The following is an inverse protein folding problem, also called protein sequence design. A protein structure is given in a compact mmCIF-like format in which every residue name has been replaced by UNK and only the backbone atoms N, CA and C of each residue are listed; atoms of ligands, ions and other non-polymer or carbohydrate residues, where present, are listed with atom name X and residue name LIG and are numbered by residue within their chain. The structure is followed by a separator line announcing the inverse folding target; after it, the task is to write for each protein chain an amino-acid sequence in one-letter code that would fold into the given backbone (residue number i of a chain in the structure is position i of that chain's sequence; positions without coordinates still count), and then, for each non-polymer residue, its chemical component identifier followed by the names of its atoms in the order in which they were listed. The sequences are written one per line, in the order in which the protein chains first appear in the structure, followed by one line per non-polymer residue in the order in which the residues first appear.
data_IF_748958006651
#
_entry.id   IF_748958006651
#
_cell.length_a   1.000
_cell.length_b   1.000
_cell.length_c   1.000
_cell.angle_alpha   90.00
_cell.angle_beta   90.00
_cell.angle_gamma   90.00
#
_symmetry.space_group_name_H-M   'P 1'
#
loop_
_entity.id
_entity.type
_entity.pdbx_description
1 polymer ?
#
# COMPACT_ATOMS: atom_id res chain seq x y z
N UNK A 1 -17.88 88.41 -41.03
CA UNK A 1 -17.35 87.77 -39.53
C UNK A 1 -17.99 86.41 -39.98
N UNK A 2 -16.68 85.66 -40.17
CA UNK A 2 -17.11 84.01 -40.63
C UNK A 2 -16.04 83.19 -39.83
N UNK A 3 -16.20 82.54 -38.68
CA UNK A 3 -15.56 81.53 -37.65
C UNK A 3 -15.94 80.39 -38.53
N UNK A 4 -14.49 79.55 -39.10
CA UNK A 4 -14.45 78.39 -39.15
C UNK A 4 -14.14 77.38 -38.32
N UNK A 5 -15.25 76.17 -37.62
CA UNK A 5 -14.80 76.09 -36.66
C UNK A 5 -13.84 74.65 -37.21
N UNK A 6 -13.22 73.90 -37.06
CA UNK A 6 -12.30 73.33 -37.13
C UNK A 6 -12.04 71.34 -36.39
N UNK A 7 -13.32 70.50 -36.75
CA UNK A 7 -13.68 69.98 -35.26
C UNK A 7 -13.12 68.50 -35.92
N UNK A 8 -11.55 68.24 -34.42
CA UNK A 8 -10.97 67.44 -34.27
C UNK A 8 -11.44 65.98 -34.26
N UNK A 9 -11.31 64.84 -35.34
CA UNK A 9 -11.72 63.56 -35.06
C UNK A 9 -10.77 63.17 -34.40
N UNK A 10 -11.30 62.97 -33.08
CA UNK A 10 -10.90 61.75 -31.87
C UNK A 10 -10.80 60.21 -32.40
N UNK A 11 -9.49 59.64 -32.63
CA UNK A 11 -9.02 58.39 -33.26
C UNK A 11 -9.74 57.43 -32.30
N UNK A 12 -10.23 55.76 -33.26
CA UNK A 12 -11.16 55.60 -32.17
C UNK A 12 -9.99 54.33 -31.04
N UNK A 13 -10.88 54.89 -30.24
CA UNK A 13 -10.12 54.13 -29.02
C UNK A 13 -10.25 52.28 -29.45
N UNK A 14 -9.13 51.51 -29.43
CA UNK A 14 -8.87 50.28 -30.00
C UNK A 14 -9.25 49.93 -28.52
N UNK A 15 -10.63 49.23 -28.44
CA UNK A 15 -10.39 48.30 -26.74
C UNK A 15 -9.57 47.36 -27.17
N UNK A 16 -8.63 47.88 -26.06
CA UNK A 16 -7.39 46.55 -25.84
C UNK A 16 -8.10 45.66 -24.57
N UNK A 17 -8.67 44.39 -25.47
CA UNK A 17 -9.54 43.58 -25.07
C UNK A 17 -8.47 42.80 -23.93
N UNK A 18 -8.78 43.06 -22.54
CA UNK A 18 -7.32 42.56 -21.32
C UNK A 18 -7.38 41.50 -21.53
N UNK A 19 -6.20 40.66 -21.96
CA UNK A 19 -5.98 39.57 -21.89
C UNK A 19 -5.93 38.75 -20.50
N UNK A 20 -6.83 38.36 -20.00
CA UNK A 20 -7.41 37.57 -19.16
C UNK A 20 -6.34 36.43 -18.70
N UNK A 21 -5.43 36.16 -17.25
CA UNK A 21 -5.00 34.97 -17.29
C UNK A 21 -5.48 33.83 -16.95
N UNK A 22 -5.34 33.19 -18.03
CA UNK A 22 -6.42 31.50 -17.86
C UNK A 22 -5.62 30.28 -17.40
N UNK A 23 -6.33 29.64 -16.43
CA UNK A 23 -5.79 28.19 -15.99
C UNK A 23 -6.40 27.42 -16.55
N UNK A 24 -5.81 26.11 -17.08
CA UNK A 24 -6.32 25.20 -17.80
C UNK A 24 -6.17 23.75 -17.30
N UNK A 25 -7.10 23.13 -16.76
CA UNK A 25 -6.92 21.53 -15.96
C UNK A 25 -6.39 20.47 -16.89
N UNK A 26 -6.67 20.97 -17.60
CA UNK A 26 -5.07 19.55 -18.81
C UNK A 26 -4.32 20.08 -18.86
N UNK A 27 -4.07 21.21 -19.13
CA UNK A 27 -2.49 21.27 -19.15
C UNK A 27 -1.73 21.63 -18.21
N UNK A 28 -2.55 22.03 -16.94
CA UNK A 28 -2.00 22.69 -15.39
C UNK A 28 -0.95 23.71 -15.66
N UNK A 29 -1.23 24.67 -16.62
CA UNK A 29 -0.89 25.71 -16.76
C UNK A 29 -1.69 27.20 -16.75
N UNK A 30 -1.05 28.38 -16.60
CA UNK A 30 -1.69 29.34 -17.06
C UNK A 30 -1.51 29.82 -18.58
N UNK A 31 -2.32 30.13 -19.23
CA UNK A 31 -2.56 30.70 -20.23
C UNK A 31 -2.47 32.37 -20.33
N UNK A 32 -1.75 32.76 -20.88
CA UNK A 32 -2.11 35.19 -20.65
C UNK A 32 -2.69 34.59 -22.36
N UNK A 33 -2.60 33.72 -23.33
CA UNK A 33 -3.37 33.90 -24.55
C UNK A 33 -4.89 33.82 -24.49
N UNK A 34 -5.46 33.82 -23.13
CA UNK A 34 -6.61 33.42 -22.95
C UNK A 34 -7.69 31.86 -22.89
N UNK A 35 -8.46 32.01 -23.34
CA UNK A 35 -9.38 30.86 -23.97
C UNK A 35 -8.55 30.14 -25.27
N UNK A 36 -7.69 30.94 -26.17
CA UNK A 36 -7.63 30.57 -27.23
C UNK A 36 -5.98 29.66 -27.23
N UNK A 37 -5.80 29.45 -26.15
CA UNK A 37 -4.74 28.23 -25.87
C UNK A 37 -5.57 27.20 -25.92
N UNK A 38 -6.22 26.70 -25.88
CA UNK A 38 -7.42 25.02 -26.13
C UNK A 38 -7.58 24.88 -27.44
N UNK A 39 -7.30 25.49 -28.40
CA UNK A 39 -7.07 25.24 -29.94
C UNK A 39 -5.25 24.88 -30.45
N UNK A 40 -4.68 24.91 -29.88
CA UNK A 40 -3.48 24.88 -30.09
C UNK A 40 -3.22 23.72 -29.60
N UNK A 41 -2.26 23.07 -30.87
CA UNK A 41 -1.29 21.97 -30.96
C UNK A 41 -1.12 21.43 -29.70
N UNK A 42 -0.36 22.05 -28.74
CA UNK A 42 0.41 21.08 -27.01
C UNK A 42 -1.38 20.86 -26.16
N UNK A 43 -1.92 21.69 -26.10
CA UNK A 43 -3.54 21.68 -25.33
C UNK A 43 -3.83 20.11 -26.40
N UNK A 44 -4.16 20.27 -27.30
CA UNK A 44 -4.71 18.84 -28.05
C UNK A 44 -4.18 17.58 -27.62
N UNK A 45 -3.00 17.50 -27.95
CA UNK A 45 -1.94 16.63 -27.58
C UNK A 45 -1.97 16.07 -26.21
N UNK A 46 -2.00 17.02 -25.12
CA UNK A 46 -2.19 16.62 -23.81
C UNK A 46 -3.82 16.19 -23.50
N UNK A 47 -4.75 16.56 -24.25
CA UNK A 47 -5.82 16.37 -23.82
C UNK A 47 -6.07 14.91 -24.33
N UNK A 48 -5.51 14.34 -25.64
CA UNK A 48 -5.36 13.04 -26.65
C UNK A 48 -5.11 12.50 -25.40
N UNK A 49 -3.35 12.71 -24.55
CA UNK A 49 -2.91 11.80 -23.90
C UNK A 49 -3.39 11.43 -22.95
N UNK A 50 -4.43 12.36 -22.12
CA UNK A 50 -5.22 12.37 -20.94
C UNK A 50 -6.63 11.50 -21.02
N UNK A 51 -7.00 11.56 -22.20
CA UNK A 51 -8.46 10.90 -22.91
C UNK A 51 -8.11 9.75 -22.88
N UNK A 52 -7.00 8.95 -23.17
CA UNK A 52 -6.43 7.95 -24.24
C UNK A 52 -6.62 7.28 -22.06
N UNK A 53 -5.42 8.02 -21.48
CA UNK A 53 -5.34 7.17 -20.10
C UNK A 53 -6.73 7.04 -19.16
N UNK A 54 -7.16 7.67 -19.32
CA UNK A 54 -8.78 7.95 -18.83
C UNK A 54 -9.64 6.46 -19.46
N UNK A 55 -9.67 6.34 -21.03
CA UNK A 55 -10.05 5.33 -21.50
C UNK A 55 -9.90 3.86 -21.21
N UNK A 56 -8.55 3.74 -20.84
CA UNK A 56 -8.17 2.53 -20.26
C UNK A 56 -8.87 2.20 -19.28
N UNK A 57 -8.95 3.02 -18.03
CA UNK A 57 -9.64 2.73 -16.95
C UNK A 57 -10.81 2.33 -16.52
N UNK A 58 -11.79 3.34 -17.79
CA UNK A 58 -12.90 3.36 -18.21
C UNK A 58 -13.06 1.67 -18.85
N UNK A 59 -12.18 1.50 -19.89
CA UNK A 59 -12.44 -0.16 -20.55
C UNK A 59 -11.97 -1.05 -19.54
N UNK A 60 -11.63 -1.02 -18.75
CA UNK A 60 -10.55 -1.92 -17.53
C UNK A 60 -11.92 -2.44 -16.96
N UNK A 61 -12.68 -1.33 -16.07
CA UNK A 61 -13.75 -1.21 -15.25
C UNK A 61 -15.25 -1.78 -16.55
N UNK A 62 -15.47 -1.51 -17.77
CA UNK A 62 -16.66 -2.11 -18.76
C UNK A 62 -16.26 -3.57 -18.93
N UNK A 63 -14.55 -4.13 -18.80
CA UNK A 63 -14.82 -5.74 -18.39
C UNK A 63 -15.10 -6.35 -17.32
N UNK A 64 -15.07 -6.12 -16.30
CA UNK A 64 -15.94 -6.60 -15.14
C UNK A 64 -17.22 -6.09 -14.85
N UNK A 65 -17.92 -5.70 -16.05
CA UNK A 65 -19.06 -5.14 -15.99
C UNK A 65 -20.18 -6.92 -16.38
N UNK A 66 -19.53 -7.77 -17.06
CA UNK A 66 -19.95 -9.17 -17.55
C UNK A 66 -19.56 -10.12 -16.43
N UNK A 67 -19.25 -9.89 -15.44
CA UNK A 67 -18.22 -11.03 -14.13
C UNK A 67 -17.69 -10.03 -13.24
N UNK A 68 -18.48 -9.71 -12.73
CA UNK A 68 -18.35 -8.57 -11.32
C UNK A 68 -17.17 -9.74 -10.36
N UNK A 69 -16.06 -8.75 -10.24
CA UNK A 69 -15.23 -9.24 -9.12
C UNK A 69 -15.80 -8.94 -7.31
N UNK A 70 -16.05 -9.79 -6.97
CA UNK A 70 -16.20 -9.51 -4.97
C UNK A 70 -15.14 -10.33 -4.44
N UNK A 71 -14.30 -9.68 -3.55
CA UNK A 71 -13.08 -9.52 -2.97
C UNK A 71 -13.48 -9.43 -1.14
N UNK A 72 -12.77 -10.35 -0.32
CA UNK A 72 -13.12 -9.31 1.02
C UNK A 72 -12.93 -8.30 1.11
N UNK A 73 -12.85 -7.55 2.22
CA UNK A 73 -12.27 -6.50 2.27
C UNK A 73 -10.57 -6.58 2.65
N UNK A 74 -10.37 -5.72 1.96
CA UNK A 74 -8.67 -5.33 2.44
C UNK A 74 -8.59 -3.45 2.76
N UNK A 75 -7.74 -3.12 3.18
CA UNK A 75 -7.43 -1.61 2.64
C UNK A 75 -6.52 -1.64 1.42
N UNK A 76 -5.95 -2.25 0.50
CA UNK A 76 -5.83 -1.96 -0.80
C UNK A 76 -6.67 -2.01 -1.54
N UNK A 77 -7.94 -2.05 -1.59
CA UNK A 77 -9.73 -1.55 -2.23
C UNK A 77 -9.42 -0.08 -1.89
N UNK A 78 -8.75 0.62 -0.71
CA UNK A 78 -9.39 1.66 -1.00
C UNK A 78 -8.66 2.95 -2.20
N UNK A 79 -8.58 2.65 -2.97
CA UNK A 79 -8.10 3.21 -3.87
C UNK A 79 -9.05 4.22 -4.62
N UNK A 80 -8.81 5.62 -4.76
CA UNK A 80 -9.53 6.59 -5.51
C UNK A 80 -9.10 6.73 -7.39
N UNK A 81 -9.75 7.28 -8.10
CA UNK A 81 -9.62 7.39 -9.23
C UNK A 81 -9.98 9.20 -9.75
N UNK A 82 -9.05 9.75 -10.37
CA UNK A 82 -9.61 10.80 -10.64
C UNK A 82 -10.79 10.99 -11.71
N UNK A 83 -11.81 11.75 -11.86
CA UNK A 83 -12.58 11.76 -13.34
C UNK A 83 -12.09 12.78 -13.51
N UNK A 84 -11.55 13.20 -14.67
CA UNK A 84 -11.24 14.65 -15.51
C UNK A 84 -12.75 15.47 -16.26
N UNK A 85 -13.79 14.51 -16.32
CA UNK A 85 -15.09 15.21 -16.79
C UNK A 85 -15.57 15.98 -15.23
N UNK A 86 -15.39 15.87 -14.47
CA UNK A 86 -16.21 16.10 -13.02
C UNK A 86 -15.18 17.23 -12.44
N UNK A 87 -13.58 16.80 -12.34
CA UNK A 87 -12.66 17.05 -11.65
C UNK A 87 -12.95 16.68 -9.95
N UNK A 88 -13.26 15.34 -10.10
CA UNK A 88 -13.41 14.97 -8.53
C UNK A 88 -12.51 13.62 -8.33
N UNK A 89 -12.06 13.46 -7.17
CA UNK A 89 -11.83 12.09 -6.69
C UNK A 89 -13.00 11.04 -6.47
N UNK A 90 -13.31 10.00 -6.71
CA UNK A 90 -13.82 9.05 -6.46
C UNK A 90 -13.24 7.59 -5.96
N UNK A 91 -14.18 6.74 -5.40
CA UNK A 91 -13.71 5.76 -5.30
C UNK A 91 -13.48 4.39 -6.61
N UNK A 92 -12.75 4.19 -7.13
CA UNK A 92 -12.40 2.84 -7.49
C UNK A 92 -13.26 1.31 -7.64
N UNK A 93 -13.62 1.53 -6.09
CA UNK A 93 -14.26 -0.24 -5.55
C UNK A 93 -15.25 0.74 -4.85
N UNK A 94 -16.81 -0.40 -4.70
CA UNK A 94 -17.46 -0.21 -3.57
C UNK A 94 -17.29 -1.57 -2.62
N UNK A 95 -17.46 -0.90 -1.36
CA UNK A 95 -16.85 -1.67 -0.31
C UNK A 95 -18.02 -1.31 0.80
N UNK A 96 -18.40 -2.79 1.11
CA UNK A 96 -19.64 -2.60 2.64
C UNK A 96 -18.89 -3.29 3.53
N UNK A 97 -18.33 -2.86 4.22
CA UNK A 97 -17.57 -3.76 5.46
C UNK A 97 -16.99 -4.88 5.49
N UNK A 98 -17.32 -5.94 5.36
CA UNK A 98 -16.44 -6.94 5.17
C UNK A 98 -15.76 -7.29 3.49
N UNK A 99 -16.58 -7.03 2.66
CA UNK A 99 -17.13 -7.10 1.27
C UNK A 99 -16.42 -6.27 0.79
N UNK A 100 -15.87 -6.41 -0.73
CA UNK A 100 -15.80 -5.62 -2.01
C UNK A 100 -15.77 -5.71 -3.04
N UNK A 101 -16.64 -4.79 -3.85
CA UNK A 101 -16.96 -5.48 -5.40
C UNK A 101 -15.96 -4.38 -5.96
N UNK A 102 -15.04 -5.19 -6.91
CA UNK A 102 -14.28 -4.49 -8.00
C UNK A 102 -14.63 -3.64 -8.86
N UNK A 103 -14.18 -2.24 -9.03
CA UNK A 103 -14.92 -1.37 -10.29
C UNK A 103 -15.85 -0.51 -9.89
N UNK A 104 -16.80 -1.20 -8.94
CA UNK A 104 -18.25 -0.60 -8.52
C UNK A 104 -18.23 0.66 -8.46
N UNK A 105 -17.43 1.55 -7.63
CA UNK A 105 -17.71 3.07 -7.59
C UNK A 105 -17.47 3.40 -8.76
N UNK A 106 -16.53 3.16 -9.78
CA UNK A 106 -16.39 3.83 -11.13
C UNK A 106 -17.30 3.71 -12.11
N UNK A 107 -17.66 2.80 -12.08
CA UNK A 107 -18.86 2.34 -12.51
C UNK A 107 -20.48 3.15 -12.56
N UNK A 108 -20.58 3.25 -11.30
CA UNK A 108 -21.90 3.91 -10.28
C UNK A 108 -21.53 5.74 -10.81
N UNK A 109 -20.19 6.07 -10.55
CA UNK A 109 -19.77 7.02 -11.05
C UNK A 109 -20.52 7.68 -12.29
N UNK A 110 -19.84 6.85 -13.54
CA UNK A 110 -19.93 6.75 -14.82
C UNK A 110 -21.48 6.51 -15.17
N UNK A 111 -22.22 6.19 -14.88
CA UNK A 111 -23.92 6.76 -14.74
C UNK A 111 -24.68 7.18 -14.70
N UNK A 112 -24.08 8.41 -13.25
CA UNK A 112 -24.75 8.85 -12.98
C UNK A 112 -25.06 10.64 -14.23
N UNK A 113 -26.33 11.33 -13.88
CA UNK A 113 -26.20 11.81 -14.77
C UNK A 113 -26.02 12.95 -14.62
N UNK A 114 -25.05 13.49 -13.87
CA UNK A 114 -23.99 14.77 -12.93
C UNK A 114 -22.83 14.22 -13.87
N UNK A 115 -22.38 13.21 -14.35
CA UNK A 115 -21.27 12.63 -14.67
C UNK A 115 -21.57 12.83 -16.14
N UNK A 116 -23.03 12.39 -16.74
CA UNK A 116 -23.01 13.04 -17.99
C UNK A 116 -23.05 14.47 -18.59
N UNK A 117 -24.04 15.02 -17.78
CA UNK A 117 -23.83 16.60 -17.84
C UNK A 117 -22.29 17.18 -17.87
N UNK A 118 -21.38 16.61 -16.71
CA UNK A 118 -20.09 16.90 -16.67
C UNK A 118 -19.26 16.58 -17.93
N UNK A 119 -19.44 15.23 -18.73
CA UNK A 119 -18.88 15.19 -20.03
C UNK A 119 -19.06 16.16 -21.13
N UNK A 120 -20.64 16.14 -21.22
CA UNK A 120 -20.79 17.10 -22.72
C UNK A 120 -20.40 18.50 -22.29
N UNK A 121 -19.80 19.10 -21.23
CA UNK A 121 -19.42 20.35 -20.81
C UNK A 121 -17.76 20.15 -21.27
N UNK A 122 -17.29 18.96 -20.59
CA UNK A 122 -15.66 19.08 -20.16
C UNK A 122 -15.38 19.13 -22.24
N UNK A 123 -16.80 18.01 -22.72
CA UNK A 123 -16.03 17.97 -23.93
C UNK A 123 -16.11 19.05 -25.31
N UNK A 124 -17.08 20.29 -24.61
CA UNK A 124 -17.23 21.54 -25.55
C UNK A 124 -16.45 22.20 -24.92
N UNK A 125 -15.83 22.38 -23.54
CA UNK A 125 -14.54 22.78 -22.94
C UNK A 125 -13.32 22.96 -23.62
N UNK A 126 -12.98 22.15 -24.02
CA UNK A 126 -11.57 21.06 -24.19
C UNK A 126 -11.86 21.28 -25.99
N UNK A 127 -13.03 21.31 -26.11
CA UNK A 127 -12.95 20.82 -27.78
C UNK A 127 -12.24 19.59 -28.43
N UNK A 128 -12.84 18.62 -27.32
CA UNK A 128 -12.40 17.24 -27.51
C UNK A 128 -13.00 16.26 -28.76
N UNK A 129 -13.17 15.52 -29.45
CA UNK A 129 -12.83 14.87 -30.49
C UNK A 129 -14.46 13.88 -29.89
N UNK A 130 -15.84 14.43 -30.57
CA UNK A 130 -17.11 14.08 -30.24
C UNK A 130 -16.93 12.45 -30.49
N UNK A 131 -16.85 11.78 -31.30
CA UNK A 131 -16.29 10.28 -31.68
C UNK A 131 -15.88 9.41 -29.62
N UNK A 132 -15.29 10.19 -29.17
CA UNK A 132 -15.01 9.82 -28.12
C UNK A 132 -15.31 9.62 -26.82
N UNK A 133 -16.83 10.72 -26.78
CA UNK A 133 -17.40 11.01 -25.49
C UNK A 133 -18.26 9.88 -25.22
N UNK A 134 -18.76 9.10 -25.98
CA UNK A 134 -20.09 8.28 -25.57
C UNK A 134 -19.32 6.81 -24.93
N UNK A 135 -17.90 6.86 -25.09
CA UNK A 135 -16.87 6.01 -24.58
C UNK A 135 -16.61 6.18 -23.22
N UNK A 136 -17.19 7.68 -22.52
CA UNK A 136 -17.09 7.67 -21.18
C UNK A 136 -18.07 7.89 -20.65
N UNK A 137 -19.89 7.58 -21.00
CA UNK A 137 -20.85 7.36 -20.57
C UNK A 137 -21.13 6.37 -20.23
N UNK A 138 -21.63 5.81 -19.37
CA UNK A 138 -22.68 4.45 -19.15
C UNK A 138 -24.34 4.41 -19.18
N UNK A 139 -24.97 3.65 -19.84
CA UNK A 139 -26.32 3.62 -19.56
C UNK A 139 -26.60 3.06 -18.86
N UNK A 140 -27.92 3.02 -18.43
CA UNK A 140 -28.73 3.05 -17.55
C UNK A 140 -29.16 1.58 -16.95
N UNK A 141 -29.44 1.09 -18.15
CA UNK A 141 -29.76 -0.27 -18.51
C UNK A 141 -28.42 -1.58 -18.72
N UNK A 142 -27.43 -0.71 -19.10
CA UNK A 142 -26.26 -1.43 -18.46
C UNK A 142 -25.64 -1.35 -17.10
N UNK A 143 -25.95 -0.43 -16.05
CA UNK A 143 -25.90 -0.11 -15.24
C UNK A 143 -26.60 -1.35 -14.29
N UNK A 144 -28.14 -1.11 -14.26
CA UNK A 144 -28.88 -2.79 -13.88
C UNK A 144 -28.41 -3.79 -14.57
N UNK A 145 -28.06 -3.71 -15.28
CA UNK A 145 -27.59 -5.51 -15.60
C UNK A 145 -26.24 -5.65 -15.10
N UNK A 146 -25.25 -4.79 -14.83
CA UNK A 146 -24.07 -5.04 -13.61
C UNK A 146 -24.63 -4.90 -12.30
N UNK A 147 -25.55 -4.22 -11.92
CA UNK A 147 -25.98 -4.33 -10.24
C UNK A 147 -27.13 -5.79 -10.29
N UNK A 148 -27.90 -6.54 -10.85
CA UNK A 148 -27.89 -7.90 -11.07
C UNK A 148 -27.01 -9.01 -11.01
N UNK A 149 -26.10 -9.02 -11.62
CA UNK A 149 -24.73 -9.55 -11.88
C UNK A 149 -24.12 -9.59 -10.53
N UNK A 150 -24.40 -8.57 -9.65
CA UNK A 150 -22.92 -7.97 -8.97
C UNK A 150 -23.74 -9.28 -7.56
N UNK A 151 -25.08 -8.66 -7.58
CA UNK A 151 -26.37 -9.22 -6.58
C UNK A 151 -25.33 -10.98 -7.03
N UNK A 152 -25.76 -11.63 -7.92
CA UNK A 152 -25.36 -12.85 -8.42
C UNK A 152 -24.14 -13.28 -7.76
N UNK A 153 -23.02 -12.26 -7.72
CA UNK A 153 -21.88 -12.54 -7.88
C UNK A 153 -21.32 -12.33 -5.88
N UNK A 154 -22.32 -11.98 -5.41
CA UNK A 154 -22.31 -11.51 -3.84
C UNK A 154 -22.84 -12.89 -3.38
N UNK A 155 -24.05 -13.71 -3.60
CA UNK A 155 -24.89 -14.98 -3.51
C UNK A 155 -23.42 -15.67 -3.82
N UNK A 156 -22.73 -15.94 -5.30
CA UNK A 156 -21.69 -17.00 -5.44
C UNK A 156 -20.64 -16.78 -4.19
N UNK A 157 -20.35 -15.27 -3.95
CA UNK A 157 -19.35 -15.73 -2.42
C UNK A 157 -19.68 -15.94 -1.34
N UNK A 158 -20.50 -15.72 -0.97
CA UNK A 158 -21.31 -16.02 0.43
C UNK A 158 -21.25 -17.91 0.53
N UNK A 159 -22.02 -18.45 -0.77
CA UNK A 159 -22.01 -19.46 -0.64
C UNK A 159 -20.79 -20.38 -0.59
N UNK A 160 -19.64 -20.01 -1.52
CA UNK A 160 -18.40 -20.08 -1.29
C UNK A 160 -17.62 -20.04 0.32
N UNK A 161 -17.79 -19.31 0.99
CA UNK A 161 -17.04 -18.83 2.36
C UNK A 161 -18.09 -20.17 3.47
N UNK A 162 -19.65 -20.22 3.03
CA UNK A 162 -20.42 -21.28 3.42
C UNK A 162 -19.40 -22.74 3.65
N UNK A 163 -19.45 -22.66 2.22
CA UNK A 163 -18.93 -24.26 2.17
C UNK A 163 -17.46 -24.15 2.75
N UNK A 164 -16.61 -23.29 2.85
CA UNK A 164 -15.15 -23.24 3.62
C UNK A 164 -15.40 -23.23 5.28
N UNK A 165 -16.59 -22.50 5.33
CA UNK A 165 -16.55 -22.72 7.00
C UNK A 165 -16.98 -24.16 7.38
N UNK A 166 -18.36 -24.58 6.64
CA UNK A 166 -18.56 -26.20 6.82
C UNK A 166 -17.21 -27.07 6.44
N UNK A 167 -16.73 -27.01 5.51
CA UNK A 167 -14.91 -28.16 5.73
C UNK A 167 -14.28 -27.78 7.33
N UNK A 168 -14.10 -26.05 7.78
CA UNK A 168 -13.42 -26.00 8.33
C UNK A 168 -13.85 -27.03 9.95
N UNK A 169 -15.49 -26.39 9.76
CA UNK A 169 -16.05 -27.37 10.71
C UNK A 169 -16.47 -28.84 11.24
N UNK A 170 -16.19 -28.90 10.00
CA UNK A 170 -15.95 -30.75 9.79
C UNK A 170 -14.54 -31.57 9.81
N UNK A 171 -13.46 -30.67 10.06
CA UNK A 171 -12.16 -30.89 10.59
C UNK A 171 -12.19 -30.90 11.42
N UNK A 172 -12.52 -30.05 11.74
CA UNK A 172 -12.72 -29.72 13.72
C UNK A 172 -13.35 -30.97 14.52
N UNK A 173 -14.79 -31.25 14.23
CA UNK A 173 -15.15 -32.06 14.44
C UNK A 173 -14.90 -33.73 14.23
N UNK A 174 -14.03 -34.40 13.47
CA UNK A 174 -13.40 -35.37 13.34
C UNK A 174 -12.39 -35.42 14.69
N UNK A 175 -11.39 -34.06 13.99
CA UNK A 175 -10.26 -33.84 15.31
C UNK A 175 -10.81 -34.35 16.80
N UNK A 176 -12.36 -33.23 17.41
CA UNK A 176 -12.72 -33.99 18.58
C UNK A 176 -12.77 -35.16 18.73
N UNK A 177 -13.89 -35.72 17.35
CA UNK A 177 -14.08 -37.09 17.50
C UNK A 177 -12.54 -38.41 17.70
N UNK A 178 -11.77 -37.60 17.40
CA UNK A 178 -10.38 -38.83 17.12
C UNK A 178 -10.14 -38.47 18.74
N UNK A 179 -10.22 -37.18 19.37
CA UNK A 179 -9.78 -37.07 20.86
C UNK A 179 -10.37 -38.33 21.99
N UNK A 180 -12.04 -38.61 21.77
CA UNK A 180 -12.70 -38.79 22.26
C UNK A 180 -12.70 -40.56 21.91
N UNK A 181 -12.17 -41.11 20.95
CA UNK A 181 -12.02 -42.65 20.64
C UNK A 181 -10.21 -42.71 21.43
N UNK A 182 -9.52 -41.92 21.62
CA UNK A 182 -8.21 -41.72 22.29
C UNK A 182 -8.33 -42.08 23.97
N UNK A 183 -9.30 -41.25 24.04
CA UNK A 183 -9.47 -41.07 25.78
C UNK A 183 -10.41 -42.47 26.05
N UNK A 184 -11.20 -42.94 24.98
CA UNK A 184 -11.66 -44.01 25.42
C UNK A 184 -11.11 -45.41 25.31
N UNK A 185 -10.43 -45.05 24.61
CA UNK A 185 -9.54 -46.81 24.27
C UNK A 185 -8.62 -46.44 25.74
N UNK A 186 -8.43 -45.75 26.31
CA UNK A 186 -7.32 -45.72 27.40
C UNK A 186 -8.14 -46.21 28.81
N UNK A 187 -9.38 -45.66 28.84
CA UNK A 187 -10.28 -46.08 30.03
C UNK A 187 -10.70 -47.38 29.96
N UNK A 188 -10.89 -48.29 28.77
CA UNK A 188 -11.36 -49.64 28.64
C UNK A 188 -10.08 -50.36 28.95
N UNK A 189 -9.07 -50.03 29.51
CA UNK A 189 -8.15 -51.30 29.51
C UNK A 189 -7.94 -51.28 31.71
N UNK A 190 -9.11 -51.25 32.20
CA UNK A 190 -9.36 -51.52 33.65
C UNK A 190 -9.86 -53.22 33.39
N UNK A 191 -8.93 -54.34 34.67
CA UNK A 191 -9.34 -55.24 34.26
C UNK A 191 -10.37 -55.79 34.21
N UNK A 192 -10.85 -56.71 33.21
CA UNK A 192 -12.10 -57.90 34.05
C UNK A 192 -12.17 -58.97 34.89
N UNK A 193 -13.07 -58.78 35.76
CA UNK A 193 -13.54 -60.03 36.56
C UNK A 193 -15.01 -60.36 36.84
N UNK A 194 -15.23 -61.54 35.99
CA UNK A 194 -16.18 -62.14 36.40
C UNK A 194 -15.92 -63.96 36.79
N UNK A 195 -17.44 -64.17 37.38
CA UNK A 195 -18.72 -64.19 37.70
C UNK A 195 -19.13 -64.66 38.65
N UNK A 196 -20.38 -63.61 39.13
CA UNK A 196 -21.34 -64.70 39.91
C UNK A 196 -22.74 -63.98 40.08
N UNK A 197 -24.26 -64.68 39.92
CA UNK A 197 -25.08 -64.57 38.99
C UNK A 197 -25.89 -64.61 40.77
N UNK A 198 -26.85 -63.61 40.54
CA UNK A 198 -28.31 -64.32 41.36
C UNK A 198 -29.50 -63.23 40.60
N UNK A 199 -30.79 -63.98 40.26
CA UNK A 199 -32.32 -63.24 40.19
C UNK A 199 -32.30 -62.40 41.23
N UNK A 200 -33.06 -61.20 40.69
CA UNK A 200 -34.42 -60.86 41.30
C UNK A 200 -35.17 -60.07 39.89
N UNK A 201 -36.50 -60.09 40.05
CA UNK A 201 -37.26 -59.31 38.84
C UNK A 201 -38.50 -58.84 39.76
N UNK A 202 -38.39 -57.60 39.98
CA UNK A 202 -39.58 -56.51 40.23
C UNK A 202 -40.22 -55.53 38.98
N UNK A 203 -41.39 -55.60 38.74
CA UNK A 203 -41.95 -55.29 37.86
C UNK A 203 -42.98 -53.59 38.57
N UNK A 204 -43.02 -52.49 37.49
CA UNK A 204 -44.10 -51.66 37.57
C UNK A 204 -43.95 -50.51 36.38
N UNK A 205 -44.87 -50.46 35.96
CA UNK A 205 -44.93 -49.47 34.82
C UNK A 205 -46.10 -48.57 35.31
N UNK A 206 -45.75 -47.33 35.19
CA UNK A 206 -46.80 -46.13 35.39
C UNK A 206 -46.15 -44.87 34.84
N UNK A 207 -47.39 -43.87 34.04
CA UNK A 207 -47.34 -43.10 33.08
C UNK A 207 -47.60 -41.66 33.72
N UNK A 208 -47.12 -40.70 32.97
CA UNK A 208 -47.28 -39.25 32.88
C UNK A 208 -46.51 -38.27 33.22
N UNK A 209 -45.57 -37.37 33.24
CA UNK A 209 -45.78 -35.84 33.01
C UNK A 209 -46.67 -34.88 33.92
N UNK A 210 -46.06 -34.00 34.52
CA UNK A 210 -46.45 -32.49 34.27
C UNK A 210 -45.40 -31.54 34.92
N UNK A 211 -44.61 -31.09 34.19
CA UNK A 211 -44.26 -29.14 34.45
C UNK A 211 -43.74 -28.47 35.42
N UNK A 212 -43.12 -27.63 34.54
CA UNK A 212 -43.02 -26.02 35.72
C UNK A 212 -42.12 -26.12 36.70
N UNK A 213 -40.79 -25.24 36.48
CA UNK A 213 -40.02 -24.11 36.82
C UNK A 213 -40.40 -23.66 37.75
N UNK A 214 -40.02 -22.86 39.26
CA UNK A 214 -39.05 -21.34 39.18
C UNK A 214 -38.25 -21.76 40.12
N UNK A 215 -37.49 -20.49 40.48
CA UNK A 215 -36.19 -19.78 39.98
C UNK A 215 -35.36 -19.60 41.01
N UNK A 216 -33.93 -19.05 40.47
CA UNK A 216 -33.00 -18.41 41.37
C UNK A 216 -32.26 -19.02 42.59
N UNK A 217 -30.64 -18.69 42.92
CA UNK A 217 -29.82 -18.07 42.72
C UNK A 217 -28.78 -19.05 43.49
N UNK A 218 -27.02 -19.08 43.18
CA UNK A 218 -26.08 -18.09 42.52
C UNK A 218 -25.10 -18.09 41.71
N UNK A 219 -24.84 -17.61 40.96
CA UNK A 219 -22.94 -16.49 40.87
C UNK A 219 -22.35 -17.55 41.65
N UNK A 220 -20.95 -18.53 40.80
CA UNK A 220 -20.15 -17.10 40.18
C UNK A 220 -19.63 -17.76 38.71
N UNK A 221 -19.28 -16.95 37.72
CA UNK A 221 -18.29 -17.16 36.99
C UNK A 221 -16.66 -16.16 37.09
N UNK A 222 -15.90 -16.78 36.60
CA UNK A 222 -15.51 -16.26 35.35
C UNK A 222 -14.66 -17.09 34.33
N UNK A 223 -14.67 -17.38 32.69
CA UNK A 223 -13.75 -17.40 32.12
C UNK A 223 -12.97 -15.99 31.65
N UNK A 224 -12.22 -15.68 30.76
CA UNK A 224 -11.61 -16.33 29.79
C UNK A 224 -10.53 -16.49 29.61
N UNK A 225 -9.35 -17.76 29.11
CA UNK A 225 -8.04 -17.38 28.86
C UNK A 225 -7.76 -17.35 27.38
N UNK A 226 -7.09 -16.30 27.05
CA UNK A 226 -7.01 -16.34 25.08
C UNK A 226 -6.04 -17.89 24.72
N UNK A 227 -6.21 -18.09 23.62
CA UNK A 227 -5.08 -18.80 23.13
C UNK A 227 -5.59 -18.00 21.23
N UNK A 228 -4.05 -17.12 20.86
CA UNK A 228 -4.35 -16.28 19.67
C UNK A 228 -3.83 -17.43 18.21
N UNK A 229 -4.69 -17.17 17.33
CA UNK A 229 -4.70 -17.72 16.10
C UNK A 229 -3.17 -18.45 16.01
N UNK A 230 -3.42 -19.65 15.37
CA UNK A 230 -2.53 -19.77 14.48
C UNK A 230 -1.82 -19.34 13.38
N UNK A 231 -0.49 -19.13 13.41
CA UNK A 231 0.59 -18.89 12.72
C UNK A 231 1.37 -19.02 12.45
N UNK A 232 0.86 -20.01 10.54
CA UNK A 232 1.26 -20.07 9.44
C UNK A 232 2.76 -20.63 9.80
N UNK A 233 2.70 -22.27 9.56
CA UNK A 233 4.37 -22.62 9.69
C UNK A 233 5.03 -22.45 8.04
N UNK A 234 5.19 -20.98 7.84
CA UNK A 234 6.22 -20.85 6.57
C UNK A 234 7.63 -21.15 7.49
N UNK A 235 8.68 -21.76 6.79
CA UNK A 235 10.34 -22.03 7.15
C UNK A 235 10.59 -20.65 7.53
N UNK A 236 11.16 -20.65 8.70
CA UNK A 236 11.50 -19.51 9.53
C UNK A 236 13.22 -19.26 8.78
N UNK A 237 13.78 -17.92 7.77
CA UNK A 237 15.27 -18.00 8.04
C UNK A 237 16.39 -18.21 9.21
N UNK A 238 16.85 -18.33 9.12
CA UNK A 238 18.22 -18.25 10.45
C UNK A 238 18.13 -17.11 10.94
N UNK A 239 17.59 -16.03 10.87
CA UNK A 239 17.93 -14.45 11.49
C UNK A 239 16.21 -13.73 12.31
N UNK A 240 15.33 -13.86 11.68
CA UNK A 240 14.49 -13.25 12.05
C UNK A 240 13.88 -13.48 13.70
N UNK A 241 14.51 -12.93 14.77
CA UNK A 241 14.06 -12.92 16.28
C UNK A 241 15.17 -13.09 17.32
N UNK A 242 16.39 -12.89 16.99
CA UNK A 242 17.33 -12.81 18.09
C UNK A 242 17.22 -11.95 19.33
N UNK A 243 16.02 -12.10 20.31
CA UNK A 243 15.93 -11.45 21.58
C UNK A 243 16.67 -12.13 22.46
N UNK A 244 18.00 -11.13 23.62
CA UNK A 244 18.55 -11.83 24.03
C UNK A 244 17.87 -11.92 25.38
N UNK A 245 17.90 -13.54 26.08
CA UNK A 245 17.39 -13.94 27.27
C UNK A 245 18.40 -14.26 28.02
N UNK A 246 18.37 -13.37 29.16
CA UNK A 246 19.63 -12.92 30.50
C UNK A 246 19.94 -14.39 30.80
N UNK A 247 21.68 -13.97 31.69
CA UNK A 247 21.61 -15.33 32.58
C UNK A 247 21.20 -15.55 33.47
N UNK A 248 20.84 -17.05 33.58
CA UNK A 248 20.19 -17.67 34.69
C UNK A 248 21.51 -18.03 36.00
N UNK A 249 21.33 -17.36 36.78
CA UNK A 249 21.99 -17.45 38.09
C UNK A 249 22.31 -18.72 38.54
N UNK A 250 22.73 -19.73 38.87
CA UNK A 250 22.49 -20.89 38.86
C UNK A 250 22.98 -21.62 40.95
N UNK A 251 22.57 -21.79 41.28
CA UNK A 251 22.77 -22.35 42.79
C UNK A 251 20.64 -23.31 42.53
N UNK A 252 21.17 -24.09 43.42
CA UNK A 252 20.29 -25.23 44.39
C UNK A 252 18.84 -25.82 44.34
N UNK A 253 19.28 -27.30 42.95
CA UNK A 253 19.53 -28.17 43.06
C UNK A 253 18.14 -28.80 42.86
N UNK A 254 17.56 -29.27 42.15
CA UNK A 254 16.35 -30.76 41.77
C UNK A 254 15.55 -30.86 40.33
N UNK A 255 15.30 -31.43 40.11
CA UNK A 255 13.81 -31.54 39.37
C UNK A 255 12.78 -31.73 39.97
N UNK A 256 11.10 -31.14 39.47
CA UNK A 256 10.06 -31.30 40.26
C UNK A 256 9.53 -32.60 40.64
N UNK A 257 9.90 -33.49 39.53
CA UNK A 257 10.14 -35.24 40.02
C UNK A 257 11.31 -35.93 41.10
N UNK A 258 11.91 -34.69 41.66
CA UNK A 258 12.72 -34.83 42.87
C UNK A 258 12.30 -34.39 43.88
N UNK A 259 11.13 -33.76 43.47
CA UNK A 259 10.31 -33.01 45.21
C UNK A 259 11.03 -31.43 45.31
N UNK A 260 12.06 -31.32 44.29
CA UNK A 260 12.76 -30.01 44.16
C UNK A 260 11.35 -28.55 44.20
N UNK A 261 11.09 -28.02 44.35
CA UNK A 261 10.68 -26.37 44.25
C UNK A 261 10.88 -26.01 43.09
N UNK A 262 9.68 -25.90 41.99
CA UNK A 262 9.99 -25.34 40.55
C UNK A 262 10.27 -23.72 40.69
N UNK A 263 11.06 -23.29 39.64
CA UNK A 263 11.96 -21.90 40.09
C UNK A 263 10.63 -20.80 39.76
N UNK A 264 9.39 -20.68 40.19
CA UNK A 264 8.45 -20.33 39.86
C UNK A 264 8.19 -20.08 41.24
N UNK A 265 7.84 -21.15 42.25
CA UNK A 265 7.78 -21.89 43.45
C UNK A 265 8.46 -21.31 44.68
N UNK A 266 9.66 -20.26 44.25
CA UNK A 266 11.08 -20.06 45.07
C UNK A 266 10.47 -18.98 45.69
N UNK A 267 10.31 -18.91 47.15
CA UNK A 267 10.17 -17.92 47.78
C UNK A 267 11.36 -16.84 48.00
N UNK A 268 12.08 -15.99 47.02
CA UNK A 268 13.08 -15.24 47.04
C UNK A 268 13.66 -14.68 48.11
N UNK A 269 14.93 -15.62 48.37
CA UNK A 269 15.68 -15.34 49.60
C UNK A 269 17.39 -15.60 49.49
N UNK A 270 18.25 -14.80 49.00
CA UNK A 270 19.57 -14.60 49.50
C UNK A 270 20.24 -15.18 49.51
N UNK A 271 20.91 -15.27 48.20
CA UNK A 271 22.67 -15.08 47.97
C UNK A 271 23.50 -16.10 48.70
N UNK A 272 24.27 -16.95 47.95
CA UNK A 272 25.74 -16.65 47.93
C UNK A 272 26.24 -18.08 46.77
N UNK A 273 27.02 -17.74 45.92
CA UNK A 273 28.43 -18.30 45.42
C UNK A 273 27.96 -19.78 44.34
N UNK A 274 27.70 -19.47 43.34
CA UNK A 274 28.72 -19.74 42.49
C UNK A 274 28.61 -21.52 41.87
N UNK A 275 27.63 -21.46 40.74
CA UNK A 275 27.41 -21.53 39.23
C UNK A 275 27.82 -20.83 38.23
N UNK A 276 28.16 -21.68 37.07
CA UNK A 276 28.22 -20.65 35.63
C UNK A 276 27.04 -20.76 34.67
N UNK A 277 26.32 -19.50 34.43
CA UNK A 277 25.12 -19.98 34.21
C UNK A 277 25.56 -20.40 32.43
N UNK A 278 24.74 -21.65 31.96
CA UNK A 278 24.67 -22.25 30.13
C UNK A 278 23.97 -20.87 29.62
N UNK A 279 24.49 -19.81 28.71
CA UNK A 279 24.12 -18.63 28.00
C UNK A 279 22.67 -19.62 27.04
N UNK A 280 22.01 -19.44 27.60
CA UNK A 280 21.44 -19.91 26.33
C UNK A 280 20.39 -18.76 25.86
N UNK A 281 21.25 -18.18 24.48
CA UNK A 281 21.08 -17.36 23.61
C UNK A 281 22.11 -16.40 22.86
N UNK A 282 21.92 -15.85 21.55
CA UNK A 282 23.56 -15.04 21.27
C UNK A 282 24.03 -14.59 22.59
N UNK A 283 25.36 -14.15 23.10
CA UNK A 283 25.98 -13.60 23.66
C UNK A 283 25.23 -11.88 23.40
N UNK A 284 25.13 -11.55 24.77
CA UNK A 284 24.84 -9.78 23.85
C UNK A 284 25.50 -8.97 23.36
N UNK A 285 26.93 -9.16 23.58
CA UNK A 285 27.48 -8.46 22.16
C UNK A 285 27.30 -8.84 20.72
N UNK A 286 26.45 -10.07 20.33
CA UNK A 286 26.00 -10.40 19.43
C UNK A 286 24.75 -9.81 18.79
N UNK A 287 23.88 -9.40 19.81
CA UNK A 287 22.66 -8.99 20.08
C UNK A 287 22.87 -7.60 19.17
N UNK A 288 23.90 -6.69 19.74
CA UNK A 288 24.14 -5.55 19.61
C UNK A 288 24.67 -5.50 18.08
N UNK A 289 25.48 -6.02 17.55
CA UNK A 289 26.15 -6.14 16.55
C UNK A 289 24.86 -6.27 15.39
N UNK A 290 23.96 -7.46 15.85
CA UNK A 290 22.83 -7.34 14.74
C UNK A 290 22.01 -5.91 14.76
N UNK A 291 21.43 -5.65 15.35
CA UNK A 291 20.76 -4.41 15.90
C UNK A 291 21.80 -3.18 15.19
N UNK A 292 23.09 -3.41 14.99
CA UNK A 292 23.44 -2.43 14.60
C UNK A 292 23.43 -2.87 12.79
N UNK A 293 23.58 -3.95 12.50
CA UNK A 293 23.88 -4.23 11.25
C UNK A 293 21.69 -3.75 10.67
N UNK A 294 20.62 -4.11 11.17
CA UNK A 294 20.04 -4.05 11.09
C UNK A 294 19.26 -2.38 10.91
N UNK A 295 20.06 -1.63 11.51
CA UNK A 295 20.01 0.19 11.18
C UNK A 295 20.97 0.33 9.92
N UNK A 296 22.20 -0.23 9.65
CA UNK A 296 22.58 -0.11 8.43
C UNK A 296 21.68 -1.04 7.03
N UNK A 297 21.44 -2.10 7.03
CA UNK A 297 20.43 -2.53 5.84
C UNK A 297 19.23 -1.58 5.85
N UNK A 298 18.60 -0.48 6.87
CA UNK A 298 17.72 -0.11 6.59
C UNK A 298 17.71 1.44 5.76
N UNK A 299 19.15 1.64 5.92
CA UNK A 299 19.26 2.64 4.70
C UNK A 299 19.42 2.98 3.12
N UNK A 300 19.06 3.62 2.75
CA UNK A 300 18.85 3.44 1.29
C UNK A 300 20.47 3.42 0.73
N UNK A 301 21.13 2.57 0.00
CA UNK A 301 22.49 2.43 -0.58
C UNK A 301 22.58 3.90 -1.86
N UNK A 302 21.79 4.44 -2.24
CA UNK A 302 21.92 5.41 -2.60
C UNK A 302 21.70 6.94 -2.32
N UNK A 303 22.16 6.87 -0.95
CA UNK A 303 22.19 7.92 -0.31
C UNK A 303 23.28 8.79 -0.65
N UNK A 304 22.94 10.01 -0.83
CA UNK A 304 24.09 10.96 -1.02
C UNK A 304 25.29 11.06 0.54
N UNK A 305 26.61 10.74 0.19
CA UNK A 305 27.39 10.17 0.85
C UNK A 305 27.65 8.92 1.85
N UNK A 306 26.93 7.77 0.77
CA UNK A 306 27.12 6.49 1.64
C UNK A 306 28.73 5.72 0.83
N UNK A 307 28.85 6.32 -0.10
CA UNK A 307 30.05 6.05 -1.30
C UNK A 307 31.61 6.87 -0.71
N UNK A 308 31.39 7.60 0.15
CA UNK A 308 32.01 8.52 0.58
C UNK A 308 33.18 8.01 1.25
N UNK A 309 34.50 8.14 0.18
CA UNK A 309 35.69 7.32 1.12
C UNK A 309 36.45 8.36 2.11
N UNK A 310 36.39 8.22 3.67
CA UNK A 310 36.75 9.41 4.75
C UNK A 310 38.38 9.03 4.52
N UNK A 311 39.18 8.00 4.11
CA UNK A 311 40.36 8.37 4.15
C UNK A 311 40.93 9.07 2.80
N UNK A 312 40.59 9.97 2.24
CA UNK A 312 41.00 10.37 1.02
C UNK A 312 41.15 11.93 1.22
N UNK A 313 42.40 12.39 1.25
CA UNK A 313 42.91 13.70 1.53
C UNK A 313 42.32 14.48 0.63
N UNK A 314 41.77 15.31 1.16
CA UNK A 314 41.27 16.44 -0.27
C UNK A 314 41.89 17.48 -0.67
N UNK A 315 41.87 18.06 -1.89
CA UNK A 315 43.08 18.92 -2.19
C UNK A 315 42.12 20.64 -2.63
N UNK A 316 42.90 21.33 -2.25
CA UNK A 316 41.74 22.83 -2.02
C UNK A 316 41.46 23.43 -3.70
N UNK A 317 41.70 22.16 -4.83
CA UNK A 317 40.50 22.09 -5.92
C UNK A 317 39.08 21.17 -5.58
N UNK A 318 39.09 20.81 -4.48
CA UNK A 318 37.30 19.95 -4.45
C UNK A 318 36.37 20.25 -4.12
N UNK A 319 36.31 21.64 -3.67
CA UNK A 319 34.96 22.78 -3.76
C UNK A 319 34.98 23.28 -5.36
N UNK A 320 34.20 23.16 -5.92
CA UNK A 320 33.66 23.60 -7.79
C UNK A 320 33.41 25.08 -7.18
N UNK A 321 34.26 25.87 -7.87
CA UNK A 321 34.57 27.32 -7.84
C UNK A 321 32.79 28.23 -8.06
N UNK A 322 31.98 28.62 -6.94
CA UNK A 322 31.26 29.14 -6.70
C UNK A 322 30.91 30.59 -6.99
N UNK A 323 31.40 30.91 -8.51
CA UNK A 323 31.19 32.18 -9.02
C UNK A 323 32.49 33.40 -8.24
N UNK A 324 33.22 32.95 -7.60
CA UNK A 324 33.42 34.02 -6.26
C UNK A 324 32.62 34.67 -4.95
N UNK A 325 31.68 34.00 -5.00
CA UNK A 325 30.50 34.59 -4.23
C UNK A 325 30.90 34.81 -2.80
N UNK A 326 32.12 34.18 -2.50
CA UNK A 326 32.56 34.24 -0.82
C UNK A 326 33.71 35.13 -1.16
N UNK A 327 33.88 35.89 -2.10
CA UNK A 327 35.05 37.05 -2.07
C UNK A 327 34.49 37.89 -1.54
N UNK A 328 35.32 38.82 -0.14
CA UNK A 328 34.93 40.34 0.49
C UNK A 328 35.13 41.41 -0.98
N UNK A 329 34.74 42.01 -1.33
CA UNK A 329 34.70 43.35 -2.36
C UNK A 329 33.75 43.71 -2.73
N UNK A 330 33.96 44.72 -3.46
CA UNK A 330 32.49 45.16 -4.25
C UNK A 330 32.32 44.29 -5.25
N UNK A 331 30.72 44.10 -5.93
CA UNK A 331 30.18 42.89 -6.65
C UNK A 331 30.91 43.40 -8.18
N UNK A 332 30.80 44.00 -8.71
CA UNK A 332 31.39 44.78 -9.96
C UNK A 332 32.71 44.39 -10.03
N UNK A 333 33.77 44.45 -8.94
CA UNK A 333 35.26 43.72 -9.14
C UNK A 333 35.60 42.45 -9.60
N UNK A 334 34.58 41.51 -8.98
CA UNK A 334 34.25 39.93 -8.91
C UNK A 334 33.77 39.37 -10.62
N UNK A 335 32.85 40.86 -10.93
CA UNK A 335 32.44 40.68 -12.48
C UNK A 335 33.20 40.94 -13.90
N UNK A 336 34.20 41.40 -13.19
CA UNK A 336 35.17 42.48 -14.05
C UNK A 336 36.53 41.10 -14.15
N UNK A 337 36.70 40.37 -12.95
CA UNK A 337 37.63 39.36 -12.68
C UNK A 337 37.31 37.70 -13.73
N UNK A 338 35.82 37.70 -13.36
CA UNK A 338 35.29 36.79 -14.02
C UNK A 338 35.12 36.89 -15.82
N UNK A 339 34.93 37.54 -15.73
CA UNK A 339 34.93 38.25 -16.93
C UNK A 339 36.18 37.86 -18.06
N UNK A 340 37.49 38.28 -17.46
CA UNK A 340 38.79 37.77 -17.75
C UNK A 340 39.26 36.59 -17.52
N UNK A 341 38.92 36.10 -16.55
CA UNK A 341 39.20 34.49 -16.62
C UNK A 341 37.93 33.39 -17.47
N UNK A 342 37.23 33.90 -18.24
CA UNK A 342 36.69 33.54 -19.10
C UNK A 342 37.28 33.76 -20.71
N UNK A 343 38.07 34.84 -20.79
CA UNK A 343 38.32 35.11 -21.86
C UNK A 343 39.80 34.44 -22.08
N UNK A 344 40.37 34.54 -20.75
CA UNK A 344 41.65 33.30 -20.58
C UNK A 344 41.62 31.88 -20.83
N UNK A 345 40.68 31.48 -20.00
CA UNK A 345 40.11 30.30 -20.22
C UNK A 345 39.86 30.04 -21.67
N UNK A 346 38.79 30.68 -22.81
CA UNK A 346 38.59 30.52 -23.78
C UNK A 346 39.71 30.78 -24.90
N UNK A 347 41.08 31.25 -24.54
CA UNK A 347 42.05 31.28 -25.08
C UNK A 347 42.59 30.03 -24.74
N UNK A 348 42.94 29.55 -23.63
CA UNK A 348 43.16 27.85 -23.23
C UNK A 348 42.63 26.84 -24.03
N UNK A 349 40.96 27.05 -23.77
CA UNK A 349 40.15 25.39 -24.98
C UNK A 349 40.61 26.08 -26.25
N UNK A 350 40.67 27.05 -26.64
CA UNK A 350 40.99 27.34 -28.45
C UNK A 350 42.09 26.34 -28.88
N UNK A 351 43.62 26.91 -27.73
CA UNK A 351 45.32 26.38 -28.29
C UNK A 351 44.98 24.56 -27.59
N UNK A 352 43.84 24.16 -27.19
CA UNK A 352 43.58 22.42 -27.42
C UNK A 352 42.92 21.50 -28.42
N UNK A 353 42.27 22.71 -29.42
CA UNK A 353 41.77 21.77 -30.13
C UNK A 353 42.49 21.86 -31.48
N UNK A 354 43.13 22.60 -31.79
CA UNK A 354 43.92 22.92 -33.28
C UNK A 354 45.37 21.59 -33.28
N UNK A 355 44.93 20.82 -32.51
CA UNK A 355 46.05 19.52 -32.41
C UNK A 355 45.44 18.38 -32.21
N UNK A 356 45.83 17.90 -34.07
CA UNK A 356 45.66 16.54 -34.79
C UNK A 356 44.48 16.22 -34.66
N UNK A 357 43.70 15.79 -36.23
CA UNK A 357 42.56 15.08 -36.54
C UNK A 357 42.96 13.53 -36.68
N UNK A 358 41.97 12.46 -35.89
CA UNK A 358 42.31 11.25 -35.65
C UNK A 358 41.64 10.37 -36.57
N UNK A 359 41.91 10.09 -37.60
CA UNK A 359 41.35 9.12 -38.72
C UNK A 359 40.35 8.33 -37.90
N UNK A 360 39.12 8.39 -37.98
CA UNK A 360 38.53 7.16 -37.45
C UNK A 360 38.19 5.57 -37.96
N UNK A 361 38.49 4.44 -38.09
CA UNK A 361 38.15 3.50 -38.79
C UNK A 361 36.70 2.97 -39.18
N UNK A 362 36.60 2.25 -39.74
CA UNK A 362 35.19 1.78 -40.85
C UNK A 362 34.91 0.55 -40.69
N UNK A 363 33.73 0.11 -39.68
CA UNK A 363 33.55 -1.28 -39.56
C UNK A 363 31.50 -0.91 -40.01
N UNK A 364 31.36 -1.83 -41.29
CA UNK A 364 31.66 -3.27 -41.48
C UNK A 364 30.24 -4.12 -40.56
N UNK A 365 29.64 -5.04 -40.88
CA UNK A 365 28.04 -5.54 -40.87
C UNK A 365 28.34 -6.79 -40.60
N UNK A 366 27.14 -7.67 -40.58
CA UNK A 366 27.05 -8.68 -40.29
C UNK A 366 26.84 -8.96 -38.98
N UNK A 367 26.25 -9.99 -38.02
CA UNK A 367 25.36 -10.73 -38.31
C UNK A 367 24.85 -12.29 -38.05
N UNK A 368 24.17 -12.27 -37.29
CA UNK A 368 23.70 -14.12 -36.25
C UNK A 368 24.57 -13.63 -35.49
N UNK A 369 24.46 -14.71 -34.04
CA UNK A 369 23.44 -15.85 -33.99
C UNK A 369 22.24 -14.89 -32.30
#
# INVERSE_FOLDING_TARGET
SSTRTLELRFGKQTKIKQMGAFYCSVCRKTDFSGKGHIYGKSHQSQLKVTLAKFTNKVKEARRSMKSPQVEKYSPSHELKFWCYCCSLEVPRHVTDGNMTVLHGGLLEHMSTPEHRKNTHKFWWENKADPKLRDKFIIAEEDTESFKAEVSKALEQFEEKEDVFIKEQAAVIRSQQQNRLMLLHSLSESGPEHVPAAELEQCSSAHIASSSHSYSNESEEKPGPSHQNSSTNSHQREPGEGLTFIGHQDSSRSGNIHTGAVPPWLLDEADESSQCEPKESGPSLQGFLKHKEQEKLKKLPPNRVGANFDHSSRTTASWLPSFGRVWNSGRRWQSRHQFREEETTTRRKRKWQDDGKPMKKPKDMSNGQI
#
